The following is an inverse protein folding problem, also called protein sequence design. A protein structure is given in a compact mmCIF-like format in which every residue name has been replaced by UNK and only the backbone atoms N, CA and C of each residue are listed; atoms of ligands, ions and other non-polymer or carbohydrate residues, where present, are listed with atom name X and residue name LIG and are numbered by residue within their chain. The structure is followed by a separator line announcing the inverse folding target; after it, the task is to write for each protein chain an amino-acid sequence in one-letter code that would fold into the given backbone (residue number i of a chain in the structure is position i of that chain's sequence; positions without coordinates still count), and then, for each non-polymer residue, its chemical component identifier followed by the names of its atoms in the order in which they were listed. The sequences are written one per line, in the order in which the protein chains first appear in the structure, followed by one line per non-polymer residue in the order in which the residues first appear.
data_IF_607403459622
#
_entry.id   IF_607403459622
#
_cell.length_a   1.000
_cell.length_b   1.000
_cell.length_c   1.000
_cell.angle_alpha   90.00
_cell.angle_beta   90.00
_cell.angle_gamma   90.00
#
_symmetry.space_group_name_H-M   'P 1'
#
loop_
_entity.id
_entity.type
_entity.pdbx_description
1 polymer ?
#
# COMPACT_ATOMS: atom_id res chain seq x y z
N UNK A 1 11.39 4.38 15.28
CA UNK A 1 12.72 4.30 15.65
C UNK A 1 13.20 2.71 15.63
N UNK A 2 14.50 1.63 15.21
CA UNK A 2 14.16 0.53 15.09
C UNK A 2 14.19 0.08 16.71
N UNK A 3 13.04 -0.92 16.45
CA UNK A 3 12.87 -1.52 17.83
C UNK A 3 14.14 -2.28 18.45
N UNK A 4 14.19 -2.05 20.03
CA UNK A 4 15.66 -2.73 21.13
C UNK A 4 15.23 -4.06 20.53
N UNK A 5 16.29 -4.54 20.85
CA UNK A 5 16.45 -5.56 21.11
C UNK A 5 15.33 -6.78 21.83
N UNK A 6 14.94 -6.59 22.88
CA UNK A 6 13.83 -6.54 23.32
C UNK A 6 12.00 -6.77 23.20
N UNK A 7 11.65 -5.75 22.44
CA UNK A 7 11.32 -5.27 21.40
C UNK A 7 11.32 -6.34 20.18
N UNK A 8 11.63 -6.85 19.39
CA UNK A 8 12.15 -7.61 18.57
C UNK A 8 11.71 -8.97 19.04
N UNK A 9 11.93 -9.76 19.91
CA UNK A 9 11.06 -10.97 20.66
C UNK A 9 9.98 -10.72 21.00
N UNK A 10 9.26 -9.80 21.58
CA UNK A 10 7.96 -9.37 21.73
C UNK A 10 6.90 -8.99 20.27
N UNK A 11 8.00 -8.53 19.72
CA UNK A 11 6.96 -8.45 17.97
C UNK A 11 7.05 -9.36 17.41
N UNK A 12 8.13 -10.86 17.19
CA UNK A 12 7.88 -12.06 16.93
C UNK A 12 7.12 -13.14 17.49
N UNK A 13 7.15 -12.51 18.97
CA UNK A 13 6.21 -13.26 19.58
C UNK A 13 4.37 -13.00 19.49
N UNK A 14 4.19 -11.33 19.10
CA UNK A 14 3.33 -11.33 18.72
C UNK A 14 2.26 -11.67 17.19
N UNK A 15 3.98 -11.82 16.55
CA UNK A 15 3.25 -12.21 15.39
C UNK A 15 2.83 -13.43 15.03
N UNK A 16 3.85 -14.61 15.76
CA UNK A 16 3.55 -15.64 16.12
C UNK A 16 2.68 -15.82 16.89
N UNK A 17 1.60 -15.23 18.03
CA UNK A 17 1.06 -15.29 18.72
C UNK A 17 -0.62 -15.11 17.75
N UNK A 18 -0.68 -14.32 16.47
CA UNK A 18 -1.63 -14.01 15.96
C UNK A 18 -1.71 -15.04 14.65
N UNK A 19 -0.78 -15.44 14.05
CA UNK A 19 -0.30 -16.75 13.65
C UNK A 19 -0.87 -18.14 13.95
N UNK A 20 -0.75 -17.86 15.48
CA UNK A 20 -1.06 -19.05 16.05
C UNK A 20 -2.73 -19.26 16.61
N UNK A 21 -2.88 -18.24 16.49
CA UNK A 21 -4.42 -17.90 16.96
C UNK A 21 -5.32 -18.53 15.99
N UNK A 22 -5.07 -17.47 14.35
CA UNK A 22 -5.20 -18.09 12.55
C UNK A 22 -5.55 -19.43 12.65
N UNK A 23 -4.12 -20.26 13.18
CA UNK A 23 -4.27 -21.92 13.01
C UNK A 23 -4.79 -22.48 13.59
N UNK A 24 -5.30 -21.86 15.13
CA UNK A 24 -6.01 -22.28 16.13
C UNK A 24 -7.78 -22.17 15.31
N UNK A 25 -7.99 -20.86 15.16
CA UNK A 25 -9.52 -20.66 14.11
C UNK A 25 -8.89 -21.57 13.30
N UNK A 26 -8.40 -21.73 12.44
CA UNK A 26 -8.55 -22.52 11.23
C UNK A 26 -8.55 -24.47 11.63
N UNK A 27 -7.86 -24.71 12.99
CA UNK A 27 -7.87 -25.77 13.10
C UNK A 27 -9.53 -26.38 14.28
N UNK A 28 -9.97 -25.30 14.75
CA UNK A 28 -11.05 -25.24 15.42
C UNK A 28 -12.46 -25.21 14.26
N UNK A 29 -12.05 -24.94 12.72
CA UNK A 29 -12.84 -25.09 12.04
C UNK A 29 -13.38 -26.47 11.47
N UNK A 30 -11.87 -27.10 11.57
CA UNK A 30 -11.53 -28.44 10.63
C UNK A 30 -12.53 -28.93 11.72
N UNK A 31 -12.41 -28.80 13.12
CA UNK A 31 -12.94 -29.74 14.12
C UNK A 31 -14.62 -29.91 14.17
N UNK A 32 -15.38 -29.43 13.29
CA UNK A 32 -16.49 -29.26 13.34
C UNK A 32 -17.14 -28.71 15.27
N UNK A 33 -16.67 -27.81 15.52
CA UNK A 33 -16.52 -27.95 17.46
C UNK A 33 -17.01 -26.30 17.24
N UNK A 34 -17.63 -25.43 16.47
CA UNK A 34 -18.11 -24.24 16.19
C UNK A 34 -19.31 -24.28 15.55
N UNK A 35 -20.26 -23.77 15.81
CA UNK A 35 -21.54 -23.51 14.90
C UNK A 35 -21.21 -22.78 13.31
N UNK A 36 -20.90 -23.87 12.70
CA UNK A 36 -20.65 -23.51 10.75
C UNK A 36 -21.65 -23.14 10.38
N UNK A 37 -22.20 -21.82 9.90
CA UNK A 37 -22.77 -21.80 8.95
C UNK A 37 -22.04 -21.45 7.52
N UNK A 38 -22.49 -22.11 6.50
CA UNK A 38 -21.76 -22.60 5.45
C UNK A 38 -22.24 -21.26 3.97
N UNK A 39 -21.72 -20.31 4.07
CA UNK A 39 -22.54 -19.61 3.18
C UNK A 39 -21.48 -19.81 1.58
N UNK A 40 -22.89 -20.07 0.89
CA UNK A 40 -22.50 -21.10 -0.42
C UNK A 40 -22.25 -19.94 -1.52
N UNK A 41 -22.02 -18.76 -1.54
CA UNK A 41 -22.38 -17.69 -2.71
C UNK A 41 -21.12 -16.60 -3.04
N UNK A 42 -20.03 -16.49 -2.07
CA UNK A 42 -18.92 -16.09 -2.17
C UNK A 42 -17.78 -16.65 -2.36
N UNK A 43 -17.10 -15.99 -3.59
CA UNK A 43 -16.31 -16.69 -4.12
C UNK A 43 -15.07 -15.18 -3.06
N UNK A 44 -14.63 -15.48 -1.98
CA UNK A 44 -13.29 -14.94 -1.31
C UNK A 44 -12.13 -15.14 -1.78
N UNK A 45 -11.07 -14.96 -1.97
CA UNK A 45 -9.85 -15.12 -1.50
C UNK A 45 -8.86 -14.56 -0.56
N UNK A 46 -8.99 -13.81 0.46
CA UNK A 46 -8.33 -13.30 1.24
C UNK A 46 -8.06 -14.00 2.60
N UNK A 47 -6.90 -14.36 3.34
CA UNK A 47 -6.16 -15.35 4.63
C UNK A 47 -7.44 -15.37 5.54
N UNK A 48 -7.97 -14.03 5.48
CA UNK A 48 -8.89 -13.68 6.87
C UNK A 48 -9.87 -12.54 6.96
N UNK A 49 -10.94 -12.69 7.27
CA UNK A 49 -11.79 -11.35 7.96
C UNK A 49 -12.25 -11.67 8.98
N UNK A 50 -13.17 -10.43 9.86
CA UNK A 50 -13.54 -10.56 10.89
C UNK A 50 -14.40 -9.54 10.84
N UNK A 51 -16.01 -10.18 11.52
CA UNK A 51 -17.10 -9.51 11.58
C UNK A 51 -18.05 -9.80 12.66
N UNK A 52 -18.01 -8.58 13.19
CA UNK A 52 -18.86 -8.79 14.64
C UNK A 52 -20.15 -8.89 14.65
N UNK A 53 -21.19 -9.59 15.48
CA UNK A 53 -22.27 -9.94 15.61
C UNK A 53 -22.94 -10.08 16.70
N UNK A 54 -23.38 -8.80 17.17
CA UNK A 54 -23.75 -8.78 18.84
C UNK A 54 -22.41 -9.05 19.55
N UNK A 55 -22.71 -10.02 20.29
CA UNK A 55 -21.38 -10.71 21.44
C UNK A 55 -20.75 -11.68 20.49
N UNK A 56 -20.80 -11.64 19.48
CA UNK A 56 -20.21 -12.79 18.76
C UNK A 56 -19.39 -12.14 17.71
N UNK A 57 -18.34 -13.15 17.54
CA UNK A 57 -17.17 -12.61 16.72
C UNK A 57 -16.89 -13.62 15.77
N UNK A 58 -17.18 -13.63 14.57
CA UNK A 58 -17.24 -14.48 13.30
C UNK A 58 -16.16 -13.74 12.58
N UNK A 59 -15.20 -15.48 11.90
CA UNK A 59 -14.01 -15.00 11.57
C UNK A 59 -14.08 -16.10 10.03
N UNK A 60 -13.84 -15.61 9.02
CA UNK A 60 -14.01 -15.70 7.97
C UNK A 60 -12.31 -16.68 7.89
N UNK A 61 -12.12 -17.45 7.39
CA UNK A 61 -10.49 -18.06 7.13
C UNK A 61 -10.13 -18.22 5.15
N UNK A 62 -9.81 -17.80 4.40
CA UNK A 62 -9.41 -18.85 3.36
C UNK A 62 -8.25 -19.55 3.39
N UNK A 63 -8.05 -20.77 2.45
CA UNK A 63 -7.05 -21.64 2.81
C UNK A 63 -5.69 -20.73 1.80
N UNK A 64 -4.34 -20.09 2.08
CA UNK A 64 -3.83 -19.58 1.26
C UNK A 64 -2.89 -20.98 0.36
N UNK A 65 -3.07 -21.75 0.73
CA UNK A 65 -2.10 -22.98 0.67
C UNK A 65 -2.98 -23.84 -0.51
N UNK A 66 -3.77 -23.46 -1.20
CA UNK A 66 -3.93 -23.87 -2.26
C UNK A 66 -3.30 -23.84 -3.52
N UNK A 67 -2.88 -25.42 -4.07
CA UNK A 67 -1.32 -25.23 -5.37
C UNK A 67 -1.69 -24.05 -6.00
N UNK A 68 -1.09 -22.95 -6.41
CA UNK A 68 -1.58 -21.90 -7.67
C UNK A 68 0.18 -22.21 -8.80
N UNK A 69 0.12 -22.02 -10.00
CA UNK A 69 1.23 -21.48 -10.77
C UNK A 69 1.60 -20.75 -10.05
N UNK A 70 2.84 -20.40 -9.20
CA UNK A 70 3.51 -19.31 -9.20
C UNK A 70 4.91 -18.76 -10.38
N UNK A 71 4.49 -17.82 -11.14
CA UNK A 71 5.67 -17.20 -11.90
C UNK A 71 6.80 -16.75 -11.14
N UNK A 72 7.75 -17.08 -11.36
CA UNK A 72 9.24 -16.65 -10.88
C UNK A 72 9.81 -15.61 -11.83
N UNK A 73 9.81 -14.34 -11.46
CA UNK A 73 10.38 -13.24 -11.93
C UNK A 73 11.73 -13.80 -11.84
N UNK A 74 13.11 -13.15 -12.21
CA UNK A 74 14.19 -13.52 -12.73
C UNK A 74 14.74 -11.92 -12.09
N UNK A 75 15.61 -11.92 -11.04
CA UNK A 75 16.68 -11.06 -10.89
C UNK A 75 17.13 -10.49 -12.45
N UNK A 76 17.49 -9.14 -12.36
CA UNK A 76 17.85 -8.71 -13.29
C UNK A 76 19.40 -8.51 -13.00
N UNK A 77 19.79 -8.78 -14.50
CA UNK A 77 21.58 -9.23 -14.35
C UNK A 77 22.33 -8.23 -14.12
N UNK A 78 21.88 -6.99 -14.06
CA UNK A 78 22.76 -5.73 -13.72
C UNK A 78 21.91 -4.85 -13.20
N UNK A 79 22.85 -3.47 -12.16
CA UNK A 79 22.47 -2.25 -11.42
C UNK A 79 21.93 -1.47 -13.01
N UNK A 80 21.22 -0.67 -13.11
CA UNK A 80 20.64 0.48 -13.75
C UNK A 80 21.72 1.28 -13.71
N UNK A 81 22.09 1.98 -15.04
CA UNK A 81 22.64 3.02 -15.61
C UNK A 81 22.56 4.25 -14.46
N UNK A 82 23.38 5.16 -13.91
CA UNK A 82 22.87 6.00 -13.39
C UNK A 82 22.04 6.92 -14.00
N UNK A 83 21.01 7.73 -13.79
CA UNK A 83 19.90 8.97 -14.21
C UNK A 83 21.24 9.89 -14.60
N UNK A 84 20.73 10.67 -15.63
CA UNK A 84 21.56 11.22 -16.20
C UNK A 84 21.54 12.90 -15.87
N UNK A 85 22.80 13.16 -16.04
CA UNK A 85 22.97 14.02 -14.85
C UNK A 85 21.72 15.55 -15.62
N UNK A 86 21.01 16.15 -14.98
CA UNK A 86 20.08 17.42 -15.03
C UNK A 86 20.53 18.16 -14.41
N UNK A 87 20.47 19.20 -15.27
CA UNK A 87 20.90 20.65 -14.95
C UNK A 87 20.12 21.50 -14.40
N UNK A 88 20.94 21.18 -12.54
CA UNK A 88 19.87 21.59 -11.78
C UNK A 88 20.20 22.78 -11.08
N UNK A 89 19.33 23.86 -11.07
CA UNK A 89 19.67 24.97 -10.49
C UNK A 89 20.36 25.16 -8.59
N UNK A 90 21.34 25.86 -8.91
CA UNK A 90 22.13 25.50 -7.44
C UNK A 90 21.20 26.30 -6.38
N UNK A 91 20.41 26.75 -6.35
CA UNK A 91 19.34 27.19 -5.21
C UNK A 91 18.11 25.77 -4.89
N UNK A 92 18.46 24.80 -5.38
CA UNK A 92 17.44 23.34 -4.83
C UNK A 92 18.32 22.68 -4.38
N UNK A 93 18.10 22.04 -2.80
CA UNK A 93 19.21 21.34 -1.86
C UNK A 93 18.05 20.31 -1.56
N UNK A 94 18.93 19.01 -1.02
CA UNK A 94 17.93 17.91 -0.20
C UNK A 94 16.89 17.22 -0.98
N UNK A 95 15.59 17.40 0.48
CA UNK A 95 14.43 16.38 -0.75
C UNK A 95 13.82 17.33 -1.92
N UNK A 96 14.14 18.60 -1.94
CA UNK A 96 13.28 19.42 -3.20
C UNK A 96 14.14 18.82 -4.52
N UNK A 97 15.57 18.37 -4.29
CA UNK A 97 16.00 17.70 -5.34
C UNK A 97 15.33 16.13 -5.73
N UNK A 98 15.61 15.66 -4.59
CA UNK A 98 15.30 14.38 -5.25
C UNK A 98 13.76 14.33 -5.94
N UNK A 99 12.85 15.07 -4.96
CA UNK A 99 11.38 15.10 -5.76
C UNK A 99 11.62 15.92 -7.05
N UNK A 100 12.34 16.83 -7.47
CA UNK A 100 12.82 17.12 -9.04
C UNK A 100 13.17 16.13 -9.92
N UNK A 101 14.07 15.67 -9.55
CA UNK A 101 14.79 14.65 -10.32
C UNK A 101 13.46 13.26 -10.59
N UNK A 102 12.57 12.80 -9.63
CA UNK A 102 11.80 12.07 -9.50
C UNK A 102 10.65 12.58 -10.49
N UNK A 103 10.11 13.79 -10.46
CA UNK A 103 9.47 14.60 -11.47
C UNK A 103 9.70 14.43 -13.14
N UNK A 104 11.20 14.38 -13.56
CA UNK A 104 11.74 15.02 -14.48
C UNK A 104 11.98 13.38 -14.98
N UNK A 105 12.53 12.27 -13.94
CA UNK A 105 12.59 10.86 -14.79
C UNK A 105 10.61 10.46 -15.34
N UNK A 106 9.87 10.82 -14.51
CA UNK A 106 8.36 10.64 -14.78
C UNK A 106 8.11 11.35 -16.07
N UNK A 107 8.25 12.57 -16.24
CA UNK A 107 8.03 13.06 -17.62
C UNK A 107 8.47 12.22 -18.50
N UNK A 108 10.16 11.75 -18.64
CA UNK A 108 10.56 11.29 -19.56
C UNK A 108 10.25 9.77 -19.75
N UNK A 109 9.48 9.38 -18.89
CA UNK A 109 9.19 7.61 -18.90
C UNK A 109 7.10 7.29 -19.39
N UNK A 110 7.30 8.71 -19.06
CA UNK A 110 5.79 9.32 -20.24
C UNK A 110 5.53 9.59 -20.81
N UNK A 111 6.96 10.20 -21.52
CA UNK A 111 7.01 10.83 -23.03
C UNK A 111 7.40 9.68 -23.54
N UNK A 112 8.08 8.70 -23.37
CA UNK A 112 8.76 7.53 -24.43
C UNK A 112 8.38 6.29 -23.79
N UNK A 113 7.40 5.78 -22.99
CA UNK A 113 6.98 4.62 -22.34
C UNK A 113 7.82 3.32 -22.93
N UNK A 114 9.05 2.74 -22.29
CA UNK A 114 9.60 1.23 -22.40
C UNK A 114 10.34 1.31 -23.61
N UNK A 115 11.10 2.52 -24.19
CA UNK A 115 11.74 2.85 -25.41
C UNK A 115 13.03 2.19 -24.79
N UNK A 116 13.55 2.43 -23.59
CA UNK A 116 14.78 2.44 -23.32
C UNK A 116 14.13 2.25 -21.51
N UNK A 117 15.60 1.56 -20.45
CA UNK A 117 15.34 1.76 -18.92
C UNK A 117 15.14 2.77 -18.39
N UNK A 118 15.54 4.39 -18.79
CA UNK A 118 15.58 5.60 -18.77
C UNK A 118 14.01 5.63 -19.35
N UNK A 119 13.29 5.03 -19.60
CA UNK A 119 11.94 5.26 -19.55
C UNK A 119 10.61 4.44 -18.86
N UNK A 120 11.75 3.98 -17.81
CA UNK A 120 11.06 3.44 -16.64
C UNK A 120 11.04 3.87 -15.41
N UNK A 121 9.93 4.38 -14.47
CA UNK A 121 9.84 4.39 -13.34
C UNK A 121 10.71 4.09 -12.61
N UNK A 122 11.39 4.65 -11.62
CA UNK A 122 12.40 3.71 -10.41
C UNK A 122 12.17 4.99 -9.55
N UNK A 123 11.20 3.88 -8.49
CA UNK A 123 11.31 4.41 -6.96
C UNK A 123 12.04 4.49 -5.97
N UNK A 124 13.39 3.83 -6.26
CA UNK A 124 14.41 3.54 -5.65
C UNK A 124 15.03 4.56 -5.01
N UNK A 125 15.41 4.86 -3.81
CA UNK A 125 15.84 6.15 -3.09
C UNK A 125 15.06 7.34 -2.61
N UNK A 126 13.42 7.18 -3.01
CA UNK A 126 12.55 8.25 -3.47
C UNK A 126 11.70 7.89 -1.80
N UNK A 127 11.68 9.51 -0.91
CA UNK A 127 11.18 9.11 0.63
C UNK A 127 9.51 8.81 0.20
N UNK A 128 8.98 8.31 0.57
CA UNK A 128 7.89 7.79 1.06
C UNK A 128 6.73 8.94 0.37
N UNK A 129 6.62 10.56 1.08
CA UNK A 129 5.78 11.42 1.04
C UNK A 129 5.78 11.86 -0.79
N UNK A 130 7.58 11.90 -1.14
CA UNK A 130 7.66 12.69 -2.37
C UNK A 130 7.15 11.58 -3.37
N UNK A 131 7.13 10.35 -3.02
CA UNK A 131 6.84 9.03 -4.16
C UNK A 131 5.25 9.15 -4.52
N UNK A 132 4.70 9.03 -3.05
CA UNK A 132 3.22 9.17 -3.16
C UNK A 132 2.27 10.56 -3.47
N UNK A 133 2.81 11.30 -3.18
CA UNK A 133 2.46 13.25 -3.50
C UNK A 133 2.82 13.39 -5.23
N UNK A 134 4.57 13.04 -5.81
CA UNK A 134 4.33 13.13 -7.39
C UNK A 134 3.73 12.12 -7.96
N UNK A 135 3.47 10.61 -7.42
CA UNK A 135 2.62 9.71 -8.40
C UNK A 135 1.17 10.12 -8.69
N UNK A 136 0.56 10.58 -7.75
CA UNK A 136 -0.80 11.06 -7.35
C UNK A 136 -0.91 12.17 -8.62
N UNK A 137 0.34 13.01 -8.80
CA UNK A 137 0.12 14.42 -9.88
C UNK A 137 -0.01 13.74 -11.36
N UNK A 138 0.71 12.12 -11.32
CA UNK A 138 1.07 12.18 -12.71
C UNK A 138 0.12 11.11 -12.93
N UNK A 139 -0.45 11.09 -12.05
CA UNK A 139 -2.05 9.67 -12.26
C UNK A 139 -3.52 10.43 -12.75
N UNK A 140 -3.54 11.59 -12.31
CA UNK A 140 -4.48 12.88 -12.79
C UNK A 140 -4.32 12.89 -13.84
N UNK A 141 -5.79 12.77 -14.75
CA UNK A 141 -5.74 12.36 -16.11
C UNK A 141 -5.79 13.69 -16.74
N UNK A 142 -5.84 15.14 -16.00
CA UNK A 142 -6.70 16.17 -16.55
C UNK A 142 -6.59 16.05 -17.98
N UNK A 143 -6.54 16.29 -19.54
CA UNK A 143 -6.64 16.14 -20.70
C UNK A 143 -5.21 15.45 -21.81
N UNK A 144 -4.83 14.66 -21.15
CA UNK A 144 -3.62 13.60 -21.48
C UNK A 144 -4.04 12.42 -22.13
N UNK A 145 -3.74 11.88 -22.27
CA UNK A 145 -4.22 10.45 -22.92
C UNK A 145 -3.26 9.71 -22.11
N UNK A 146 -3.85 8.16 -21.21
CA UNK A 146 -3.76 7.01 -20.60
C UNK A 146 -2.21 6.97 -20.98
N UNK A 147 -1.41 6.94 -20.15
CA UNK A 147 0.12 6.11 -20.59
C UNK A 147 0.31 5.00 -19.05
N UNK A 148 1.12 3.87 -19.66
CA UNK A 148 1.34 2.93 -18.69
C UNK A 148 2.47 2.57 -18.93
N UNK A 149 3.01 2.76 -17.67
CA UNK A 149 4.95 2.94 -17.50
C UNK A 149 5.67 1.54 -17.04
N UNK A 150 6.60 1.15 -17.52
CA UNK A 150 7.46 0.19 -16.88
C UNK A 150 7.60 0.68 -15.25
N UNK A 151 7.70 -0.56 -14.25
CA UNK A 151 8.48 -0.02 -12.78
C UNK A 151 9.48 -1.07 -12.95
N UNK A 152 10.68 -0.11 -12.99
CA UNK A 152 12.08 -0.79 -12.54
C UNK A 152 13.03 -0.79 -11.32
N UNK A 153 13.26 -1.41 -10.35
CA UNK A 153 13.84 -1.52 -9.33
C UNK A 153 15.63 -1.47 -9.70
N UNK A 154 16.10 -0.84 -8.03
CA UNK A 154 17.45 -0.58 -8.30
C UNK A 154 18.34 -1.84 -8.76
N UNK A 155 17.54 -3.21 -8.15
CA UNK A 155 18.03 -4.46 -8.22
C UNK A 155 17.56 -4.81 -9.85
N UNK A 156 17.76 -3.98 -10.46
CA UNK A 156 17.00 -4.49 -12.04
C UNK A 156 15.98 -5.33 -12.19
N UNK A 157 15.62 -5.45 -11.04
CA UNK A 157 14.05 -6.25 -11.17
C UNK A 157 13.07 -5.47 -11.50
N UNK A 158 11.98 -5.67 -12.88
CA UNK A 158 10.79 -5.40 -13.42
C UNK A 158 9.56 -5.58 -12.57
N UNK A 159 8.47 -5.01 -12.19
CA UNK A 159 7.51 -5.51 -11.79
C UNK A 159 6.61 -6.07 -12.87
N UNK A 160 5.64 -6.97 -12.68
CA UNK A 160 5.30 -7.63 -13.60
C UNK A 160 3.76 -6.66 -14.50
N UNK A 161 3.18 -5.71 -13.37
CA UNK A 161 2.30 -5.02 -13.99
C UNK A 161 3.10 -3.66 -14.01
N UNK A 162 3.01 -2.71 -15.30
CA UNK A 162 2.91 -1.68 -15.12
C UNK A 162 2.28 -0.80 -14.74
N UNK A 163 3.10 0.92 -14.31
CA UNK A 163 1.86 1.90 -13.49
C UNK A 163 1.28 2.93 -14.16
N UNK A 164 -0.08 2.80 -14.66
CA UNK A 164 -1.09 3.54 -15.09
C UNK A 164 -0.81 5.45 -14.34
N UNK A 165 -1.02 6.07 -15.47
CA UNK A 165 -0.87 7.32 -15.24
C UNK A 165 -1.53 7.99 -16.04
N UNK A 166 -2.14 9.21 -16.04
CA UNK A 166 -3.19 10.23 -16.93
C UNK A 166 -4.44 8.98 -16.78
N UNK A 167 -4.75 8.47 -15.66
CA UNK A 167 -6.07 7.63 -16.00
C UNK A 167 -6.89 8.15 -15.18
N UNK A 168 -6.56 9.04 -14.04
CA UNK A 168 -8.23 9.21 -12.98
C UNK A 168 -8.40 10.26 -13.07
N UNK A 169 -10.06 10.87 -12.60
CA UNK A 169 -10.00 12.29 -12.78
C UNK A 169 -10.56 12.78 -10.80
N UNK A 170 -9.20 13.00 -10.61
CA UNK A 170 -9.05 12.94 -9.12
C UNK A 170 -9.74 14.44 -8.38
N UNK A 171 -10.01 14.43 -7.03
CA UNK A 171 -10.74 15.10 -6.26
C UNK A 171 -9.99 15.71 -4.84
N UNK A 172 -10.02 16.83 -4.62
CA UNK A 172 -9.26 17.35 -3.65
C UNK A 172 -9.55 17.43 -2.20
N UNK A 173 -11.47 17.13 -2.28
CA UNK A 173 -12.65 16.93 -1.10
C UNK A 173 -12.94 15.63 -0.83
N UNK A 174 -12.48 15.47 0.78
CA UNK A 174 -13.43 13.98 0.76
C UNK A 174 -14.58 14.00 1.25
N UNK A 175 -15.17 13.40 1.05
CA UNK A 175 -16.94 13.14 1.17
C UNK A 175 -17.24 13.62 3.06
N UNK A 176 -18.46 14.32 3.28
CA UNK A 176 -18.94 14.13 4.70
C UNK A 176 -18.84 12.93 5.32
N UNK A 177 -18.06 12.75 6.41
CA UNK A 177 -17.85 11.13 7.44
C UNK A 177 -19.47 10.39 7.07
N UNK A 178 -20.83 11.24 7.25
CA UNK A 178 -22.02 10.70 7.29
C UNK A 178 -22.42 9.67 6.28
N UNK A 179 -21.94 9.89 4.96
CA UNK A 179 -21.62 8.95 3.76
C UNK A 179 -20.71 8.02 3.10
N UNK A 180 -19.88 7.97 4.81
CA UNK A 180 -18.74 6.81 4.30
C UNK A 180 -19.89 5.55 5.11
N UNK A 181 -19.54 4.34 4.20
CA UNK A 181 -19.98 3.19 5.29
C UNK A 181 -18.86 2.65 6.15
N UNK A 182 -17.85 2.82 5.48
CA UNK A 182 -16.30 2.61 6.24
C UNK A 182 -15.51 3.84 6.43
N UNK A 183 -15.11 3.82 7.51
CA UNK A 183 -13.45 4.66 7.89
C UNK A 183 -12.45 4.12 8.64
N UNK A 184 -11.68 3.82 8.21
CA UNK A 184 -10.35 2.97 8.84
C UNK A 184 -9.08 3.66 8.90
N UNK A 185 -8.34 3.28 10.01
CA UNK A 185 -7.02 4.37 10.35
C UNK A 185 -6.22 2.94 10.24
N UNK A 186 -5.56 2.47 9.05
CA UNK A 186 -4.62 1.71 8.94
C UNK A 186 -3.05 1.90 8.95
N UNK A 187 -2.06 1.23 9.37
CA UNK A 187 -0.55 1.19 9.06
C UNK A 187 -0.41 0.82 7.75
N UNK A 188 0.61 1.03 6.78
CA UNK A 188 0.87 0.33 5.58
C UNK A 188 1.91 -1.07 5.92
N UNK A 189 2.55 -1.09 7.09
CA UNK A 189 3.08 -2.31 7.48
C UNK A 189 2.88 -2.94 9.25
N UNK A 190 2.64 -3.61 9.16
CA UNK A 190 2.17 -4.18 10.77
C UNK A 190 3.59 -4.13 11.55
N UNK A 191 3.82 -3.26 12.77
CA UNK A 191 4.96 -3.62 13.61
C UNK A 191 6.53 -2.91 12.90
N UNK A 192 6.06 -2.25 12.10
CA UNK A 192 7.52 -1.10 11.36
C UNK A 192 7.60 0.00 12.32
N UNK A 193 6.67 0.56 13.17
CA UNK A 193 6.60 1.57 13.87
C UNK A 193 5.51 1.09 15.04
N UNK A 194 5.94 0.27 16.02
CA UNK A 194 5.33 0.00 17.25
C UNK A 194 4.57 1.28 17.65
N UNK A 195 5.15 2.26 17.85
CA UNK A 195 4.43 3.30 18.29
C UNK A 195 2.96 3.34 18.06
N UNK A 196 2.84 3.11 17.25
CA UNK A 196 1.84 3.31 15.98
C UNK A 196 0.51 2.40 16.58
N UNK A 197 0.81 0.87 16.77
CA UNK A 197 0.20 0.13 16.72
C UNK A 197 -1.39 0.11 17.86
N UNK A 198 -1.05 0.91 19.10
CA UNK A 198 -2.29 1.66 19.82
C UNK A 198 -3.15 2.71 18.90
N UNK A 199 -2.71 3.12 18.08
CA UNK A 199 -3.66 4.60 17.06
C UNK A 199 -4.09 4.12 16.14
N UNK A 200 -3.92 2.98 15.48
CA UNK A 200 -4.59 2.39 13.99
C UNK A 200 -5.49 1.55 14.49
N UNK A 201 -6.79 1.10 13.50
CA UNK A 201 -7.64 0.00 13.53
C UNK A 201 -6.65 -1.12 13.00
N UNK A 202 -5.56 -1.36 12.35
CA UNK A 202 -4.76 -2.01 11.60
C UNK A 202 -3.79 -2.26 10.83
N UNK A 203 -3.15 -3.08 10.43
CA UNK A 203 -2.32 -3.30 9.35
C UNK A 203 -3.16 -3.84 7.84
N UNK A 204 -2.78 -2.62 7.24
CA UNK A 204 -3.24 -3.43 5.86
C UNK A 204 -2.30 -4.89 5.21
N UNK A 205 -0.48 -4.68 5.35
CA UNK A 205 0.38 -5.77 5.01
C UNK A 205 1.30 -6.11 6.50
N UNK A 206 1.23 -7.32 6.16
CA UNK A 206 2.28 -8.03 7.30
C UNK A 206 3.57 -7.67 7.06
N UNK A 207 4.25 -7.42 7.57
CA UNK A 207 5.72 -6.47 7.81
C UNK A 207 6.46 -7.99 7.75
N UNK A 208 6.14 -9.39 7.76
CA UNK A 208 6.78 -10.33 7.67
C UNK A 208 6.41 -11.21 6.43
N UNK A 209 5.45 -10.81 5.75
CA UNK A 209 5.13 -11.42 4.38
C UNK A 209 6.13 -10.35 3.87
N UNK A 210 6.13 -9.30 3.75
CA UNK A 210 6.36 -7.99 2.67
C UNK A 210 7.87 -8.00 2.70
N UNK A 211 8.45 -8.52 4.18
CA UNK A 211 10.06 -7.98 4.12
C UNK A 211 10.62 -9.42 3.86
N UNK A 212 10.01 -10.75 3.23
CA UNK A 212 10.79 -11.68 2.98
C UNK A 212 11.91 -11.20 1.57
N UNK A 213 12.86 -11.86 1.81
CA UNK A 213 13.91 -12.10 1.27
C UNK A 213 13.49 -12.25 -0.67
N UNK A 214 13.32 -11.28 -1.26
CA UNK A 214 13.02 -11.39 -2.84
C UNK A 214 13.68 -10.70 -4.00
N UNK A 215 13.16 -10.02 -4.98
CA UNK A 215 13.68 -9.12 -6.48
C UNK A 215 12.83 -7.99 -5.23
N UNK A 216 12.64 -7.06 -5.69
CA UNK A 216 12.17 -5.75 -5.43
C UNK A 216 10.68 -5.97 -5.94
N UNK A 217 11.10 -6.02 -7.43
CA UNK A 217 10.03 -5.94 -8.17
C UNK A 217 8.74 -7.19 -8.15
N UNK A 218 8.98 -8.30 -7.22
CA UNK A 218 8.23 -9.35 -6.86
C UNK A 218 7.59 -9.25 -5.27
N UNK A 219 8.13 -8.13 -4.58
CA UNK A 219 7.57 -7.64 -3.23
C UNK A 219 6.22 -6.76 -3.86
N UNK A 220 7.12 -5.54 -4.55
CA UNK A 220 5.74 -5.03 -5.40
C UNK A 220 4.34 -5.85 -5.53
N UNK A 221 4.73 -6.63 -6.63
CA UNK A 221 3.62 -7.46 -6.94
C UNK A 221 3.06 -8.23 -6.38
N UNK A 222 3.59 -8.14 -4.84
CA UNK A 222 2.64 -9.11 -4.03
C UNK A 222 2.30 -8.44 -3.28
N UNK A 223 2.32 -6.72 -2.88
CA UNK A 223 1.87 -5.73 -2.38
C UNK A 223 0.41 -5.18 -3.25
N UNK A 224 0.97 -5.38 -4.61
CA UNK A 224 -0.37 -4.64 -5.93
C UNK A 224 -1.34 -5.98 -5.84
N UNK A 225 -0.97 -7.06 -6.02
CA UNK A 225 -2.27 -8.39 -5.70
C UNK A 225 -3.17 -8.19 -4.52
N UNK A 226 -2.67 -8.11 -3.44
CA UNK A 226 -2.45 -8.38 -2.01
C UNK A 226 -3.83 -7.26 -1.80
N UNK A 227 -3.34 -5.66 -2.08
CA UNK A 227 -3.73 -4.70 -1.98
C UNK A 227 -5.56 -5.04 -2.63
N UNK A 228 -5.28 -4.95 -4.03
CA UNK A 228 -6.40 -4.83 -5.51
C UNK A 228 -7.65 -5.68 -4.38
N UNK A 229 -6.91 -7.23 -3.85
CA UNK A 229 -8.10 -8.18 -3.38
C UNK A 229 -8.72 -7.51 -2.09
N UNK A 230 -7.48 -7.06 -1.49
CA UNK A 230 -8.50 -6.40 -0.25
C UNK A 230 -9.20 -5.39 -0.36
N UNK A 231 -9.23 -4.54 -1.25
CA UNK A 231 -10.00 -3.16 -1.91
C UNK A 231 -11.42 -4.36 -2.25
N UNK A 232 -11.56 -5.21 -3.24
CA UNK A 232 -12.19 -5.33 -3.50
C UNK A 232 -12.87 -6.20 -2.46
N UNK A 233 -12.87 -6.95 -0.93
CA UNK A 233 -13.00 -7.40 -0.06
C UNK A 233 -14.17 -6.38 0.69
N UNK A 234 -13.05 -5.50 1.01
CA UNK A 234 -13.27 -3.96 1.52
C UNK A 234 -14.74 -3.36 1.10
N UNK A 235 -14.67 -3.08 0.00
CA UNK A 235 -15.51 -2.01 -0.54
C UNK A 235 -16.61 -3.32 -1.21
N UNK A 236 -17.01 -4.31 -0.90
CA UNK A 236 -17.73 -5.49 -1.77
C UNK A 236 -17.79 -4.92 -3.05
N UNK A 237 -16.81 -4.93 -3.54
CA UNK A 237 -16.57 -5.26 -5.54
C UNK A 237 -17.28 -3.10 -5.84
N UNK A 238 -16.42 -2.64 -4.74
CA UNK A 238 -16.75 -1.03 -5.11
C UNK A 238 -18.63 -0.61 -4.73
N UNK A 239 -19.39 -1.62 -4.05
CA UNK A 239 -20.55 -1.57 -3.46
C UNK A 239 -20.37 -0.04 -2.42
N UNK A 240 -19.87 -0.63 -1.39
CA UNK A 240 -19.44 0.56 -0.23
C UNK A 240 -18.81 2.12 -0.45
N UNK A 241 -18.99 2.78 0.16
CA UNK A 241 -18.08 4.06 0.34
C UNK A 241 -17.07 3.66 1.49
N UNK A 242 -15.68 4.01 0.94
CA UNK A 242 -14.46 3.62 1.96
C UNK A 242 -13.59 4.86 1.95
N UNK A 243 -13.39 5.26 3.02
CA UNK A 243 -12.11 5.87 3.60
C UNK A 243 -10.98 5.29 4.29
N UNK A 244 -9.80 4.82 3.47
CA UNK A 244 -8.66 4.86 4.15
C UNK A 244 -7.81 5.92 4.78
N UNK A 245 -7.44 5.73 5.93
CA UNK A 245 -6.25 7.01 6.67
C UNK A 245 -5.29 6.00 6.03
N UNK A 246 -3.95 5.72 5.44
CA UNK A 246 -3.02 4.56 5.95
C UNK A 246 -1.50 5.37 5.61
N UNK A 247 -1.04 5.26 7.05
CA UNK A 247 -0.17 5.53 7.73
C UNK A 247 1.19 5.06 7.08
N UNK A 248 1.99 5.79 6.92
CA UNK A 248 3.28 5.32 5.66
C UNK A 248 4.51 5.01 6.43
N UNK A 249 4.52 3.78 7.01
CA UNK A 249 5.60 2.95 7.33
C UNK A 249 6.74 2.03 6.82
N UNK A 250 6.06 2.10 5.04
CA UNK A 250 6.31 1.07 4.16
C UNK A 250 7.67 1.32 3.71
N UNK A 251 8.09 -0.03 3.19
CA UNK A 251 9.08 0.04 1.68
C UNK A 251 8.85 0.91 0.42
N UNK A 252 8.87 1.26 -0.36
CA UNK A 252 9.41 1.79 -1.78
C UNK A 252 8.18 1.21 -2.24
N UNK A 253 8.18 -0.56 -2.22
CA UNK A 253 8.35 -1.24 -2.82
C UNK A 253 6.43 -1.61 -2.56
N UNK A 254 6.24 -1.41 -1.47
CA UNK A 254 5.38 -1.61 -0.60
C UNK A 254 4.25 -0.23 -1.12
N UNK A 255 4.73 0.88 -1.23
CA UNK A 255 3.75 1.97 -1.39
C UNK A 255 3.81 1.81 -2.43
N UNK A 256 4.48 1.61 -3.95
CA UNK A 256 4.27 1.97 -5.04
C UNK A 256 3.34 0.55 -5.61
N UNK A 257 3.20 -0.29 -4.80
CA UNK A 257 2.49 -1.80 -4.91
C UNK A 257 1.10 -1.53 -4.68
N UNK A 258 0.67 -0.74 -3.64
CA UNK A 258 -0.29 -0.45 -2.94
C UNK A 258 -1.33 0.80 -3.82
N UNK A 259 -0.48 1.65 -4.13
CA UNK A 259 -0.92 3.03 -5.12
C UNK A 259 -1.17 2.84 -6.94
N UNK A 260 -0.57 1.34 -6.82
CA UNK A 260 -0.93 1.12 -7.93
C UNK A 260 -2.84 0.29 -8.31
N UNK A 261 -2.53 -0.46 -7.00
CA UNK A 261 -3.66 -1.11 -6.80
C UNK A 261 -4.68 0.12 -6.61
N UNK A 262 -4.38 0.70 -5.76
CA UNK A 262 -5.64 1.96 -5.42
C UNK A 262 -6.31 2.92 -6.89
N UNK A 263 -5.19 2.91 -8.13
CA UNK A 263 -5.58 3.94 -8.88
C UNK A 263 -6.10 2.76 -9.25
N UNK A 264 -5.85 1.85 -9.45
CA UNK A 264 -6.96 0.28 -10.58
C UNK A 264 -8.09 0.28 -10.27
N UNK A 265 -8.03 0.37 -8.55
CA UNK A 265 -9.32 0.19 -8.29
C UNK A 265 -10.07 1.91 -7.99
N UNK A 266 -9.84 2.60 -8.28
CA UNK A 266 -10.61 3.84 -8.71
C UNK A 266 -10.99 4.24 -9.74
N UNK A 267 -10.62 3.36 -11.17
CA UNK A 267 -10.42 3.50 -12.10
C UNK A 267 -11.67 2.44 -12.66
N UNK A 268 -11.33 1.83 -11.57
CA UNK A 268 -13.24 0.65 -11.72
C UNK A 268 -13.96 1.01 -10.99
N UNK A 269 -14.15 1.52 -9.83
CA UNK A 269 -14.97 1.93 -9.10
C UNK A 269 -14.82 3.14 -8.61
N UNK A 270 -14.94 4.65 -9.24
CA UNK A 270 -15.12 5.69 -9.23
C UNK A 270 -16.00 6.60 -8.20
N UNK A 271 -15.14 7.13 -7.61
CA UNK A 271 -16.21 7.53 -6.14
C UNK A 271 -16.13 6.84 -4.82
N UNK A 272 -15.61 5.65 -5.40
CA UNK A 272 -16.39 3.87 -3.89
C UNK A 272 -14.83 4.13 -3.31
N UNK A 273 -13.50 5.01 -3.33
CA UNK A 273 -12.73 4.80 -2.23
C UNK A 273 -11.97 6.44 -2.22
N UNK A 274 -11.84 6.42 -1.17
CA UNK A 274 -10.71 7.53 -0.28
C UNK A 274 -9.76 7.12 0.47
N UNK A 275 -8.45 7.20 -0.26
CA UNK A 275 -7.24 7.15 0.09
C UNK A 275 -6.54 8.84 0.96
N UNK A 276 -6.77 8.53 2.31
CA UNK A 276 -5.83 9.71 2.75
C UNK A 276 -4.32 9.14 3.54
N UNK A 277 -3.49 9.51 2.66
CA UNK A 277 -1.89 9.15 3.14
C UNK A 277 -1.73 10.22 3.88
N UNK A 278 -0.89 9.29 5.49
CA UNK A 278 -0.34 10.07 6.71
C UNK A 278 1.11 9.73 6.53
N UNK A 279 1.65 10.88 6.72
CA UNK A 279 3.31 11.00 7.08
C UNK A 279 3.56 11.76 8.32
N UNK A 280 4.51 10.85 9.11
CA UNK A 280 5.21 11.35 10.30
C UNK A 280 6.05 12.54 9.62
N UNK A 281 5.37 13.90 10.61
CA UNK A 281 6.08 14.81 10.74
C UNK A 281 6.67 15.20 11.80
N UNK A 282 8.13 15.46 11.70
CA UNK A 282 9.48 15.64 12.90
C UNK A 282 8.83 16.60 14.13
N UNK A 283 8.27 17.67 13.86
CA UNK A 283 7.60 18.80 14.74
C UNK A 283 7.00 18.08 16.07
N UNK A 284 6.55 17.15 15.97
CA UNK A 284 6.18 16.10 17.25
C UNK A 284 7.05 16.37 18.49
N UNK A 285 7.05 17.73 18.96
CA UNK A 285 7.59 17.29 20.33
C UNK A 285 7.24 16.60 21.72
N UNK A 286 7.77 15.88 22.45
CA UNK A 286 7.45 14.73 23.12
C UNK A 286 5.81 15.26 23.32
N UNK A 287 4.38 14.52 23.15
CA UNK A 287 3.72 14.34 23.46
C UNK A 287 2.73 13.39 25.02
N UNK A 288 2.76 14.34 25.61
CA UNK A 288 2.08 13.29 26.57
C UNK A 288 0.45 12.92 26.70
N UNK A 289 0.29 12.42 25.18
CA UNK A 289 -1.15 11.92 25.19
C UNK A 289 -1.40 11.30 24.17
N UNK A 290 -1.58 9.69 23.85
CA UNK A 290 -2.14 9.22 22.82
C UNK A 290 -2.40 9.62 21.51
N UNK A 291 -3.50 10.73 21.53
CA UNK A 291 -4.03 11.79 20.97
C UNK A 291 -3.02 12.63 20.62
N UNK A 292 -1.85 13.47 20.93
CA UNK A 292 -0.70 14.22 20.73
C UNK A 292 0.26 13.35 20.21
N UNK A 293 0.63 12.40 19.99
CA UNK A 293 1.29 11.44 19.08
C UNK A 293 0.52 11.81 17.47
N UNK A 294 -0.54 11.33 17.54
CA UNK A 294 -1.22 11.80 16.13
C UNK A 294 -0.86 13.05 15.50
N UNK A 295 -0.54 14.14 16.38
CA UNK A 295 -0.36 15.52 15.75
C UNK A 295 1.21 15.52 15.62
N UNK A 296 1.97 13.88 15.26
CA UNK A 296 3.22 14.15 14.90
C UNK A 296 2.76 13.51 13.21
N UNK A 297 1.60 13.30 12.87
CA UNK A 297 1.64 12.58 11.25
C UNK A 297 0.76 14.10 10.21
N UNK A 298 1.35 14.14 9.74
CA UNK A 298 0.75 15.24 8.67
C UNK A 298 -0.30 14.23 7.00
N UNK A 299 -1.50 14.48 6.97
CA UNK A 299 -2.13 14.39 6.09
C UNK A 299 -1.79 14.39 4.88
N UNK A 300 -1.56 13.85 3.57
CA UNK A 300 -0.89 13.99 1.84
C UNK A 300 -2.07 14.49 1.38
N UNK A 301 -1.90 14.80 0.38
CA UNK A 301 -2.85 14.91 -1.11
C UNK A 301 -4.18 13.60 -1.39
N UNK A 302 -5.21 13.67 -1.14
CA UNK A 302 -6.31 12.48 -1.02
C UNK A 302 -6.20 12.25 -2.32
N UNK A 303 -6.17 10.79 -2.35
CA UNK A 303 -6.45 9.83 -3.50
C UNK A 303 -8.15 9.82 -4.01
N UNK A 304 -8.99 10.01 -4.24
CA UNK A 304 -10.36 9.67 -4.65
C UNK A 304 -10.91 10.46 -5.93
N UNK A 305 -11.92 10.01 -6.85
CA UNK A 305 -12.55 10.31 -8.04
C UNK A 305 -13.86 10.66 -7.44
N UNK A 306 -14.29 11.98 -8.75
CA UNK A 306 -16.02 11.88 -8.65
C UNK A 306 -16.51 10.73 -9.22
N UNK A 307 -18.04 10.19 -8.79
CA UNK A 307 -18.68 9.46 -9.68
C UNK A 307 -18.78 9.41 -10.79
#
# INVERSE_FOLDING_TARGET
MKSEPGDRTDVVAYEALCAALEAKAATMLLRDSGALTTVSNLEWASAGSFVRSGSDVIVGLSSPLQPGKAQRSAAGVAAPEPAASVDIRDDIRGRRLVEARFREQLKAAIAEPGKDRSSAMSPSGIHNRVLTEVLRAYVDRGHTQVVTVPVVYRDGSKAEADFPFHCLDLVDQLRPEHELDLNLRLTLLSIRHTEMDPVVDGAWLRNAEVSRPRPAAQTDDFVYYTSRKQLDVLTRQGTLNVRLHIFQTGLETAVVGFFRAVVEFLRQHPGRLEVVPMFYAATARRAESVEAEFAGFEPGQVWATKE
#
